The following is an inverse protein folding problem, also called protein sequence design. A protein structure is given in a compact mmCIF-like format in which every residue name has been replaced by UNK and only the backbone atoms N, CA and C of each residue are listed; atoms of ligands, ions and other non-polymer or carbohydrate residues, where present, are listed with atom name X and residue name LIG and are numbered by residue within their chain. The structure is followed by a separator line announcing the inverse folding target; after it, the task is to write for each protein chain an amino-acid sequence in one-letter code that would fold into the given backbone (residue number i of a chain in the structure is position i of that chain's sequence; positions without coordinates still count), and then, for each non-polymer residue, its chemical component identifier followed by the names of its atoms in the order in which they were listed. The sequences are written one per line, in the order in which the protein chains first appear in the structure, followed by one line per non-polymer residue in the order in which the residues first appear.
data_IF_748233795460
#
_entry.id   IF_748233795460
#
_cell.length_a   1.000
_cell.length_b   1.000
_cell.length_c   1.000
_cell.angle_alpha   90.00
_cell.angle_beta   90.00
_cell.angle_gamma   90.00
#
_symmetry.space_group_name_H-M   'P 1'
#
loop_
_entity.id
_entity.type
_entity.pdbx_description
1 polymer ?
#
# COMPACT_ATOMS: atom_id res chain seq x y z
N UNK A 1 -25.88 13.45 11.74
CA UNK A 1 -25.89 12.11 12.95
C UNK A 1 -26.42 12.86 13.87
N UNK A 2 -26.84 12.02 15.05
CA UNK A 2 -27.84 12.41 15.83
C UNK A 2 -28.03 10.88 16.92
N UNK A 3 -27.40 11.33 18.14
CA UNK A 3 -26.87 10.55 19.15
C UNK A 3 -28.25 9.70 19.00
N UNK A 4 -29.66 9.98 19.52
CA UNK A 4 -30.94 9.92 19.54
C UNK A 4 -31.36 8.39 18.70
N UNK A 5 -31.11 8.88 17.54
CA UNK A 5 -30.80 7.68 16.25
C UNK A 5 -29.78 6.65 16.04
N UNK A 6 -29.12 6.50 17.43
CA UNK A 6 -27.98 5.63 17.49
C UNK A 6 -27.01 5.67 16.41
N UNK A 7 -26.83 6.51 15.22
CA UNK A 7 -25.89 6.38 14.18
C UNK A 7 -25.02 7.54 14.28
N UNK A 8 -24.28 7.87 16.02
CA UNK A 8 -23.16 8.45 16.43
C UNK A 8 -21.82 7.30 16.18
N UNK A 9 -20.77 7.41 15.68
CA UNK A 9 -19.45 7.04 15.78
C UNK A 9 -18.60 7.47 16.70
N UNK A 10 -18.49 6.75 17.72
CA UNK A 10 -17.13 7.43 18.17
C UNK A 10 -16.10 7.23 17.42
N UNK A 11 -14.75 8.32 17.36
CA UNK A 11 -13.79 8.50 16.65
C UNK A 11 -12.62 7.74 17.53
N UNK A 12 -12.88 7.94 18.75
CA UNK A 12 -11.54 7.58 19.80
C UNK A 12 -11.86 5.86 19.51
N UNK A 13 -12.99 5.43 19.66
CA UNK A 13 -13.69 3.83 20.43
C UNK A 13 -13.06 2.91 19.15
N UNK A 14 -13.04 3.94 17.57
CA UNK A 14 -13.11 3.29 16.24
C UNK A 14 -11.39 3.54 16.34
N UNK A 15 -10.59 4.16 16.33
CA UNK A 15 -9.27 4.30 16.56
C UNK A 15 -8.22 3.06 17.27
N UNK A 16 -8.96 3.34 18.91
CA UNK A 16 -8.40 2.28 19.15
C UNK A 16 -8.79 0.69 18.96
N UNK A 17 -10.02 0.16 18.15
CA UNK A 17 -10.20 -0.59 17.72
C UNK A 17 -9.78 -1.12 16.61
N UNK A 18 -9.07 -0.05 15.97
CA UNK A 18 -8.75 -0.42 14.29
C UNK A 18 -7.51 0.16 13.75
N UNK A 19 -7.03 0.81 14.54
CA UNK A 19 -6.09 2.22 14.67
C UNK A 19 -6.19 3.10 13.38
N UNK A 20 -5.20 4.25 13.73
CA UNK A 20 -5.95 5.88 13.81
C UNK A 20 -5.77 6.16 11.90
N UNK A 21 -4.69 5.08 11.42
CA UNK A 21 -4.49 4.84 10.18
C UNK A 21 -5.48 4.55 9.10
N UNK A 22 -6.07 3.53 9.89
CA UNK A 22 -7.38 2.52 8.93
C UNK A 22 -8.49 3.56 9.36
N UNK A 23 -8.50 4.11 10.58
CA UNK A 23 -9.98 5.40 10.69
C UNK A 23 -9.60 6.24 9.55
N UNK A 24 -8.47 7.31 9.39
CA UNK A 24 -8.46 8.20 8.47
C UNK A 24 -8.75 7.50 7.16
N UNK A 25 -7.61 6.62 6.78
CA UNK A 25 -8.37 6.14 5.13
C UNK A 25 -9.96 5.73 5.24
N UNK A 26 -10.29 5.32 6.06
CA UNK A 26 -11.89 5.37 5.50
C UNK A 26 -12.71 6.67 5.78
N UNK A 27 -12.06 7.85 5.96
CA UNK A 27 -12.57 8.93 6.18
C UNK A 27 -12.13 9.42 4.67
N UNK A 28 -11.31 9.30 3.74
CA UNK A 28 -10.50 9.84 2.88
C UNK A 28 -11.06 8.80 1.25
N UNK A 29 -11.08 7.33 1.36
CA UNK A 29 -11.05 6.88 0.42
C UNK A 29 -13.05 6.66 0.25
N UNK A 30 -13.48 6.73 -1.19
CA UNK A 30 -14.59 6.71 -1.70
C UNK A 30 -15.81 7.60 -1.02
N UNK A 31 -14.83 8.75 -0.80
CA UNK A 31 -16.11 9.74 -0.38
C UNK A 31 -15.91 11.04 -0.79
N UNK A 32 -16.91 10.96 -2.48
CA UNK A 32 -16.73 12.34 -3.00
C UNK A 32 -17.57 13.33 -2.32
N UNK A 33 -16.71 14.49 -2.51
CA UNK A 33 -17.01 16.02 -2.04
C UNK A 33 -18.90 16.48 -2.45
N UNK A 34 -19.33 16.63 -1.29
CA UNK A 34 -20.82 16.60 -1.69
C UNK A 34 -21.44 15.63 -1.11
N UNK A 35 -20.72 15.10 -1.07
CA UNK A 35 -21.92 13.24 -0.71
C UNK A 35 -22.32 13.14 1.08
N UNK A 36 -23.23 12.41 1.38
CA UNK A 36 -23.19 11.75 2.69
C UNK A 36 -22.07 10.90 2.75
N UNK A 37 -20.78 11.02 3.83
CA UNK A 37 -20.13 9.98 4.42
C UNK A 37 -20.66 8.66 4.63
N UNK A 38 -20.42 7.95 4.34
CA UNK A 38 -20.88 6.15 4.59
C UNK A 38 -19.67 5.51 5.09
N UNK A 39 -19.54 5.76 6.09
CA UNK A 39 -18.25 4.78 7.34
C UNK A 39 -19.29 3.79 7.89
N UNK A 40 -18.62 2.36 7.70
CA UNK A 40 -18.64 1.46 8.78
C UNK A 40 -17.50 0.46 9.10
N UNK A 41 -17.84 -0.09 9.84
CA UNK A 41 -16.70 -0.72 10.93
C UNK A 41 -16.00 -1.55 9.66
N UNK A 42 -16.64 -2.39 8.66
CA UNK A 42 -16.46 -3.40 7.96
C UNK A 42 -15.57 -2.51 6.98
N UNK A 43 -15.87 -1.28 6.71
CA UNK A 43 -14.57 -0.56 5.52
C UNK A 43 -13.37 -0.16 6.56
N UNK A 44 -13.66 0.28 7.73
CA UNK A 44 -11.91 0.47 8.65
C UNK A 44 -11.13 -0.33 8.77
N UNK A 45 -12.25 -1.91 9.09
CA UNK A 45 -11.38 -3.09 9.02
C UNK A 45 -10.32 -3.57 7.73
N UNK A 46 -11.33 -3.17 6.86
CA UNK A 46 -10.36 -2.87 5.45
C UNK A 46 -9.12 -2.49 5.36
N UNK A 47 -8.68 -1.26 5.72
CA UNK A 47 -8.16 -0.48 5.50
C UNK A 47 -6.93 -0.93 6.72
N UNK A 48 -7.40 -1.20 8.17
CA UNK A 48 -6.45 -1.97 8.85
C UNK A 48 -5.74 -2.95 8.15
N UNK A 49 -6.71 -4.26 7.30
CA UNK A 49 -5.81 -4.96 6.68
C UNK A 49 -4.66 -4.17 5.51
N UNK A 50 -5.26 -3.40 4.95
CA UNK A 50 -4.48 -2.94 4.19
C UNK A 50 -3.29 -2.04 5.00
N UNK A 51 -3.11 -1.28 5.87
CA UNK A 51 -2.04 -0.57 6.24
C UNK A 51 -1.07 -2.10 7.39
N UNK A 52 -1.61 -2.92 7.16
CA UNK A 52 -1.23 -4.39 7.63
C UNK A 52 -0.11 -5.00 6.44
N UNK A 53 -0.87 -4.40 5.29
CA UNK A 53 -0.65 -5.51 4.06
C UNK A 53 1.04 -4.26 3.81
N UNK A 54 0.67 -2.88 4.05
CA UNK A 54 2.29 -2.05 3.60
C UNK A 54 3.29 -2.33 4.64
N UNK A 55 2.84 -2.35 5.66
CA UNK A 55 3.98 -2.91 7.03
C UNK A 55 5.11 -4.11 6.83
N UNK A 56 4.05 -5.30 6.08
CA UNK A 56 4.02 -6.55 5.90
C UNK A 56 5.25 -6.64 4.17
N UNK A 57 5.12 -5.73 3.28
CA UNK A 57 5.62 -5.52 2.16
C UNK A 57 6.78 -5.01 2.43
N UNK A 58 6.59 -3.80 3.18
CA UNK A 58 8.02 -3.30 3.29
C UNK A 58 8.81 -3.97 4.64
N UNK A 59 8.72 -4.27 5.45
CA UNK A 59 9.08 -5.85 6.00
C UNK A 59 10.20 -6.50 5.42
N UNK A 60 9.00 -7.21 4.17
CA UNK A 60 9.70 -8.02 3.30
C UNK A 60 10.75 -7.47 2.44
N UNK A 61 10.50 -6.24 2.01
CA UNK A 61 11.50 -5.57 1.47
C UNK A 61 12.65 -5.06 1.58
N UNK A 62 12.66 -4.61 3.22
CA UNK A 62 14.32 -4.14 3.84
C UNK A 62 15.15 -5.86 4.38
N UNK A 63 14.23 -6.56 4.67
CA UNK A 63 14.45 -7.96 5.08
C UNK A 63 15.21 -8.43 4.14
N UNK A 64 15.21 -8.81 2.60
CA UNK A 64 15.29 -8.95 1.78
C UNK A 64 16.84 -7.99 0.89
N UNK A 65 17.26 -7.13 1.41
CA UNK A 65 18.23 -5.71 1.20
C UNK A 65 19.60 -6.89 1.84
N UNK A 66 20.46 -7.45 0.88
CA UNK A 66 21.48 -7.39 1.34
C UNK A 66 22.49 -6.24 2.47
N UNK A 67 22.94 -6.54 3.79
CA UNK A 67 23.35 -5.66 4.54
C UNK A 67 24.67 -5.19 3.44
N UNK A 68 25.25 -5.53 3.04
CA UNK A 68 26.29 -5.40 2.41
C UNK A 68 26.46 -4.49 1.10
N UNK A 69 25.12 -4.49 0.52
CA UNK A 69 24.80 -3.63 -0.77
C UNK A 69 25.73 -2.54 -0.65
N UNK A 70 26.41 -1.87 -1.76
CA UNK A 70 26.37 -0.53 -2.07
C UNK A 70 25.71 -0.18 -2.79
N UNK A 71 24.64 0.82 -2.21
CA UNK A 71 23.50 1.46 -2.83
C UNK A 71 23.82 2.79 -3.36
N UNK A 72 25.07 3.45 -3.50
CA UNK A 72 26.20 3.95 -4.56
C UNK A 72 26.24 3.71 -5.93
N UNK A 73 26.28 2.22 -5.90
CA UNK A 73 26.69 1.91 -7.14
C UNK A 73 25.34 0.68 -7.44
N UNK A 74 24.29 0.77 -7.78
CA UNK A 74 23.20 0.19 -7.71
C UNK A 74 23.17 -0.73 -9.30
N UNK A 75 22.94 -2.57 -9.54
CA UNK A 75 22.89 -3.30 -10.13
C UNK A 75 21.82 -2.26 -11.00
N UNK A 76 22.63 -3.08 -12.55
CA UNK A 76 21.99 -2.57 -13.94
C UNK A 76 20.30 -2.67 -13.77
N UNK A 77 19.31 -1.90 -13.91
CA UNK A 77 17.88 -2.49 -14.08
C UNK A 77 18.35 -3.52 -15.46
N UNK A 78 16.94 -4.37 -14.86
CA UNK A 78 16.61 -5.12 -16.06
C UNK A 78 15.13 -3.68 -17.02
N UNK A 79 14.65 -4.46 -17.75
CA UNK A 79 13.87 -4.10 -18.93
C UNK A 79 12.02 -3.92 -17.85
N UNK A 80 12.04 -5.39 -17.03
CA UNK A 80 10.79 -4.72 -16.22
C UNK A 80 11.14 -4.45 -15.63
N UNK A 81 12.14 -3.92 -14.68
CA UNK A 81 12.34 -3.02 -13.80
C UNK A 81 12.31 -1.59 -14.19
N UNK A 82 12.87 -1.58 -15.67
CA UNK A 82 12.56 0.10 -15.91
C UNK A 82 11.13 0.64 -16.37
N UNK A 83 10.11 -0.37 -16.79
CA UNK A 83 8.95 -0.46 -16.85
C UNK A 83 8.20 -0.56 -15.28
N UNK A 84 8.20 -1.12 -14.75
CA UNK A 84 7.57 -0.56 -13.35
C UNK A 84 7.87 0.72 -12.73
N UNK A 85 9.55 1.55 -12.72
CA UNK A 85 9.47 2.77 -12.33
C UNK A 85 9.19 3.18 -13.13
N UNK A 86 8.96 3.63 -14.97
CA UNK A 86 7.84 4.34 -15.23
C UNK A 86 6.66 4.33 -14.72
N UNK A 87 5.79 3.43 -14.44
CA UNK A 87 4.42 3.06 -14.41
C UNK A 87 4.20 3.82 -12.70
N UNK A 88 5.22 3.62 -11.71
CA UNK A 88 5.41 4.59 -10.42
C UNK A 88 5.66 5.96 -11.23
N UNK A 89 6.54 6.28 -11.71
CA UNK A 89 6.75 7.86 -11.92
C UNK A 89 5.31 8.41 -12.51
N UNK A 90 4.57 7.21 -13.51
CA UNK A 90 3.21 8.12 -13.91
C UNK A 90 2.54 8.20 -12.59
N UNK A 91 2.26 7.41 -11.73
CA UNK A 91 1.24 7.16 -10.50
C UNK A 91 1.78 8.34 -9.92
N UNK A 92 3.09 8.49 -9.43
CA UNK A 92 3.70 9.80 -8.62
C UNK A 92 3.06 11.08 -8.84
N UNK A 93 3.32 11.27 -10.14
CA UNK A 93 2.74 12.85 -10.96
C UNK A 93 1.42 12.44 -11.14
N UNK A 94 0.80 11.93 -11.48
CA UNK A 94 -1.12 11.97 -11.52
C UNK A 94 -1.06 12.21 -9.56
N UNK A 95 -0.80 11.70 -8.46
CA UNK A 95 -1.37 11.39 -7.68
C UNK A 95 -0.83 12.95 -6.91
N UNK A 96 0.06 13.60 -7.06
CA UNK A 96 0.28 14.70 -7.18
C UNK A 96 -0.20 15.90 -7.82
N UNK A 97 -0.98 15.85 -8.38
CA UNK A 97 -1.88 16.68 -9.47
C UNK A 97 -3.17 16.32 -8.68
N UNK A 98 -3.46 15.56 -8.37
CA UNK A 98 -4.63 15.00 -7.51
C UNK A 98 -4.63 15.76 -6.17
N UNK A 99 -3.46 15.69 -5.32
CA UNK A 99 -3.54 16.27 -4.15
C UNK A 99 -3.52 17.85 -4.36
N UNK A 100 -2.76 18.50 -5.26
CA UNK A 100 -2.55 19.95 -5.60
C UNK A 100 -4.19 20.29 -6.03
N UNK A 101 -5.14 19.67 -6.44
CA UNK A 101 -6.65 19.77 -6.72
C UNK A 101 -7.31 19.63 -5.22
N UNK A 102 -6.67 19.42 -4.38
CA UNK A 102 -7.66 18.86 -3.07
C UNK A 102 -8.33 17.28 -3.23
N UNK A 103 -8.31 16.77 -4.20
CA UNK A 103 -8.98 15.61 -4.82
C UNK A 103 -8.47 14.23 -4.19
N UNK A 104 -8.29 14.30 -2.62
CA UNK A 104 -7.36 13.43 -1.95
C UNK A 104 -8.12 12.13 -1.88
N UNK A 105 -9.63 11.92 -2.14
CA UNK A 105 -10.34 10.65 -2.05
C UNK A 105 -9.60 9.70 -3.60
N UNK A 106 -9.44 10.45 -4.62
CA UNK A 106 -9.09 9.92 -6.05
C UNK A 106 -7.20 9.59 -5.48
N UNK A 107 -6.45 10.36 -5.20
CA UNK A 107 -5.18 10.15 -5.01
C UNK A 107 -5.23 9.11 -3.64
N UNK A 108 -6.10 8.59 -2.41
CA UNK A 108 -5.81 7.59 -1.63
C UNK A 108 -6.24 6.45 -2.56
N UNK A 109 -7.23 6.43 -3.27
CA UNK A 109 -7.93 5.31 -4.35
C UNK A 109 -7.03 4.86 -5.27
N UNK A 110 -6.02 5.60 -6.13
CA UNK A 110 -5.06 5.36 -6.72
C UNK A 110 -3.71 4.63 -5.75
N UNK A 111 -3.42 5.49 -4.92
CA UNK A 111 -2.36 4.78 -4.12
C UNK A 111 -3.00 3.29 -3.69
N UNK A 112 -3.87 3.02 -3.65
CA UNK A 112 -4.69 1.94 -2.63
C UNK A 112 -4.70 0.71 -4.08
N UNK A 113 -5.20 1.26 -4.92
CA UNK A 113 -5.01 0.46 -6.31
C UNK A 113 -3.90 -0.39 -6.66
N UNK A 114 -2.24 0.46 -6.45
CA UNK A 114 -1.32 0.48 -6.87
C UNK A 114 -0.47 -0.44 -6.13
N UNK A 115 -0.74 0.28 -4.93
CA UNK A 115 0.26 -1.13 -3.78
C UNK A 115 -0.64 -2.21 -3.62
N UNK A 116 -1.84 -2.37 -3.62
CA UNK A 116 -2.47 -3.64 -3.31
C UNK A 116 -1.80 -5.03 -4.78
N UNK A 117 -2.54 -4.15 -5.82
CA UNK A 117 -2.45 -5.07 -6.91
C UNK A 117 -1.23 -4.99 -7.77
N UNK A 118 -0.64 -4.08 -8.10
CA UNK A 118 0.03 -3.92 -8.94
C UNK A 118 1.70 -4.38 -7.94
N UNK A 119 2.03 -3.60 -6.69
CA UNK A 119 3.02 -3.49 -6.42
C UNK A 119 3.05 -5.10 -5.46
N UNK A 120 2.20 -5.48 -4.00
CA UNK A 120 1.93 -6.29 -3.20
C UNK A 120 1.79 -7.25 -4.19
N UNK A 121 1.00 -7.54 -4.92
CA UNK A 121 0.43 -8.89 -5.64
C UNK A 121 1.57 -9.18 -6.45
N UNK A 122 1.80 -8.37 -7.92
CA UNK A 122 2.53 -8.36 -8.66
C UNK A 122 3.99 -8.46 -8.29
N UNK A 123 4.74 -7.32 -7.85
CA UNK A 123 6.40 -7.17 -7.97
C UNK A 123 6.72 -7.95 -6.77
N UNK A 124 6.24 -7.51 -5.62
CA UNK A 124 6.35 -8.64 -4.55
C UNK A 124 6.56 -9.90 -5.37
N UNK A 125 5.41 -10.69 -5.48
CA UNK A 125 5.63 -11.60 -5.46
C UNK A 125 6.19 -12.30 -6.74
N UNK A 126 6.44 -12.07 -8.05
CA UNK A 126 7.24 -12.15 -8.54
C UNK A 126 9.26 -11.98 -7.70
N UNK A 127 9.20 -11.25 -6.67
CA UNK A 127 10.74 -11.13 -6.63
C UNK A 127 11.24 -12.25 -5.43
N UNK A 128 9.79 -12.79 -4.59
CA UNK A 128 10.05 -13.99 -3.89
C UNK A 128 9.96 -14.90 -4.98
N UNK A 129 9.55 -15.43 -5.95
CA UNK A 129 9.28 -16.40 -6.45
C UNK A 129 11.26 -16.34 -7.24
N UNK A 130 11.87 -15.17 -7.84
CA UNK A 130 13.07 -15.25 -7.97
C UNK A 130 13.93 -15.78 -6.77
N UNK A 131 13.77 -15.14 -5.74
CA UNK A 131 14.36 -15.32 -4.32
C UNK A 131 14.68 -17.07 -3.94
N UNK A 132 13.44 -17.66 -4.04
CA UNK A 132 13.38 -19.07 -3.77
C UNK A 132 13.85 -19.74 -4.63
N UNK A 133 13.82 -19.52 -6.16
CA UNK A 133 14.42 -20.43 -6.81
C UNK A 133 15.92 -20.28 -7.06
N UNK A 134 16.88 -19.02 -6.52
CA UNK A 134 18.19 -19.07 -6.29
C UNK A 134 18.68 -19.57 -5.39
N UNK A 135 18.01 -19.95 -4.10
CA UNK A 135 18.29 -20.66 -2.70
C UNK A 135 18.18 -21.89 -3.44
N UNK A 136 16.66 -22.43 -4.08
CA UNK A 136 17.11 -24.09 -4.43
C UNK A 136 18.15 -25.00 -5.43
N UNK A 137 18.64 -23.76 -6.25
CA UNK A 137 19.91 -23.65 -6.78
C UNK A 137 20.53 -23.85 -6.33
N UNK A 138 21.05 -23.03 -5.19
CA UNK A 138 22.53 -22.76 -4.50
C UNK A 138 22.61 -24.25 -3.35
N UNK A 139 21.13 -24.47 -2.53
CA UNK A 139 21.50 -25.78 -2.35
C UNK A 139 21.67 -27.35 -3.02
N UNK A 140 20.85 -27.06 -4.56
CA UNK A 140 21.74 -28.36 -4.89
C UNK A 140 23.27 -28.39 -5.69
N UNK A 141 23.72 -27.09 -5.38
CA UNK A 141 25.13 -26.93 -5.95
C UNK A 141 26.15 -27.25 -5.06
N UNK A 142 25.57 -27.50 -3.55
CA UNK A 142 25.89 -27.62 -2.31
C UNK A 142 26.17 -29.16 -2.01
N UNK A 143 25.47 -30.47 -2.88
CA UNK A 143 25.57 -31.74 -2.48
C UNK A 143 26.48 -32.55 -3.57
#
# INVERSE_FOLDING_TARGET
MSKSKGNVIDPIALTDKFGTDAFRMGLVVGNTPGTALALSENKIKGYKHFANKIWNASRFVVMSLDKDMDLSNPPALTENDEKNLQELNFLVADVTLDMDQFRFYIAAEKLYHYFWHTFADKIIEAKKSEVKSENEKVKFSAQ
#
